data_IF_287061827722
#
_entry.id   IF_287061827722
#
_cell.length_a   1.000
_cell.length_b   1.000
_cell.length_c   1.000
_cell.angle_alpha   90.00
_cell.angle_beta   90.00
_cell.angle_gamma   90.00
#
_symmetry.space_group_name_H-M   'P 1'
#
loop_
_entity.id
_entity.type
_entity.pdbx_description
1 polymer ?
#
# COMPACT_ATOMS: atom_id res chain seq x y z
N UNK A 1 60.88 -76.82 5.72
CA UNK A 1 59.59 -76.68 6.50
C UNK A 1 58.10 -76.96 5.44
N UNK A 2 57.52 -78.05 5.07
CA UNK A 2 56.03 -77.82 4.74
C UNK A 2 55.15 -77.96 6.07
N UNK A 3 53.65 -77.63 5.88
CA UNK A 3 53.01 -78.36 5.28
C UNK A 3 51.84 -77.46 5.01
N UNK A 4 50.77 -78.32 4.05
CA UNK A 4 49.70 -77.90 3.65
C UNK A 4 48.78 -76.90 3.01
N UNK A 5 47.66 -76.98 2.20
CA UNK A 5 46.31 -77.14 1.42
C UNK A 5 45.35 -77.12 2.19
N UNK A 6 44.50 -77.07 2.27
CA UNK A 6 43.39 -76.99 1.10
C UNK A 6 42.34 -75.63 1.28
N UNK A 7 41.18 -75.23 0.48
CA UNK A 7 39.86 -74.92 0.25
C UNK A 7 39.27 -73.29 0.40
N UNK A 8 38.97 -73.05 -0.91
CA UNK A 8 37.78 -73.44 -1.56
C UNK A 8 36.29 -72.55 -1.04
N UNK A 9 35.35 -71.70 -1.92
CA UNK A 9 34.42 -72.02 -2.02
C UNK A 9 34.08 -70.84 -3.47
N UNK A 10 33.66 -70.84 -4.44
CA UNK A 10 32.33 -70.42 -5.31
C UNK A 10 31.42 -69.89 -4.69
N UNK A 11 31.30 -68.94 -4.97
CA UNK A 11 29.40 -68.54 -5.20
C UNK A 11 29.41 -66.96 -5.91
N UNK A 12 28.65 -67.27 -7.50
CA UNK A 12 27.42 -66.82 -8.07
C UNK A 12 27.14 -65.43 -8.10
N UNK A 13 26.60 -65.50 -9.33
CA UNK A 13 26.11 -64.06 -9.52
C UNK A 13 24.61 -63.77 -9.27
N UNK A 14 24.44 -62.97 -9.47
CA UNK A 14 22.88 -61.70 -10.05
C UNK A 14 22.29 -60.83 -9.94
N UNK A 15 23.03 -59.84 -11.13
CA UNK A 15 21.70 -59.65 -11.42
C UNK A 15 20.45 -59.23 -11.26
N UNK A 16 20.30 -57.89 -11.19
CA UNK A 16 18.72 -56.77 -10.68
C UNK A 16 18.21 -56.35 -11.86
N UNK A 17 17.07 -56.24 -11.86
CA UNK A 17 16.36 -55.93 -12.83
C UNK A 17 15.84 -54.39 -12.14
N UNK A 18 15.65 -53.29 -12.76
CA UNK A 18 15.21 -51.84 -12.20
C UNK A 18 13.84 -51.86 -12.94
N UNK A 19 12.45 -51.68 -12.41
CA UNK A 19 11.67 -51.27 -12.77
C UNK A 19 11.28 -49.94 -12.77
N UNK A 20 11.03 -49.60 -13.28
CA UNK A 20 10.50 -48.27 -13.62
C UNK A 20 9.02 -47.09 -13.26
N UNK A 21 9.22 -46.83 -12.33
CA UNK A 21 7.77 -46.09 -11.86
C UNK A 21 7.73 -44.83 -12.64
N UNK A 22 6.00 -44.14 -12.83
CA UNK A 22 5.59 -43.37 -13.95
C UNK A 22 4.86 -42.73 -12.50
N UNK A 23 5.72 -41.42 -12.22
CA UNK A 23 4.62 -40.68 -11.11
C UNK A 23 3.92 -39.58 -11.87
N UNK A 24 2.33 -39.58 -11.34
CA UNK A 24 1.60 -38.26 -12.44
C UNK A 24 1.82 -37.34 -11.73
N UNK A 25 1.82 -36.03 -12.57
CA UNK A 25 1.86 -34.73 -12.71
C UNK A 25 0.83 -33.96 -11.95
N UNK A 26 0.73 -33.62 -10.82
CA UNK A 26 -0.26 -32.96 -10.40
C UNK A 26 -0.09 -31.47 -10.74
N UNK A 27 -1.27 -30.75 -11.38
CA UNK A 27 -1.23 -29.60 -11.65
C UNK A 27 -1.05 -28.65 -10.83
N UNK A 28 -0.65 -27.60 -9.93
CA UNK A 28 -0.74 -26.83 -9.09
C UNK A 28 -0.61 -25.83 -10.33
N UNK A 29 -1.92 -25.24 -10.17
CA UNK A 29 -2.61 -23.86 -10.39
C UNK A 29 -1.30 -22.97 -9.76
N UNK A 30 -1.21 -22.02 -10.71
CA UNK A 30 -0.57 -20.92 -10.16
C UNK A 30 -1.54 -19.70 -9.36
N UNK A 31 -1.50 -19.56 -7.98
CA UNK A 31 -1.96 -18.70 -7.33
C UNK A 31 -1.11 -17.60 -7.34
N UNK A 32 -1.25 -16.65 -7.73
CA UNK A 32 -0.20 -15.12 -7.88
C UNK A 32 0.03 -14.95 -6.29
N UNK A 33 1.24 -15.44 -5.70
CA UNK A 33 1.88 -15.23 -4.04
C UNK A 33 0.95 -14.09 -3.41
N UNK A 34 0.14 -13.35 -2.92
CA UNK A 34 0.16 -12.22 -2.07
C UNK A 34 1.74 -11.58 -1.60
N UNK A 35 2.45 -12.30 -1.82
CA UNK A 35 3.66 -11.85 -1.14
C UNK A 35 4.29 -10.53 -1.10
N UNK A 36 4.21 -10.02 -2.46
CA UNK A 36 4.10 -8.14 -3.00
C UNK A 36 4.00 -7.39 -2.18
N UNK A 37 3.06 -7.62 -1.62
CA UNK A 37 2.94 -6.15 -0.52
C UNK A 37 2.91 -6.27 0.86
N UNK A 38 4.24 -6.91 1.09
CA UNK A 38 4.58 -6.61 2.39
C UNK A 38 4.16 -6.65 3.68
N UNK A 39 2.98 -7.25 3.75
CA UNK A 39 1.81 -7.31 4.87
C UNK A 39 0.49 -8.30 5.00
N UNK A 40 0.10 -8.50 5.73
CA UNK A 40 -0.85 -9.43 5.31
C UNK A 40 -2.03 -8.57 5.31
N UNK A 41 -3.27 -8.30 3.85
CA UNK A 41 -3.87 -7.35 4.52
C UNK A 41 -5.35 -7.85 5.10
N UNK A 42 -6.26 -6.47 5.25
CA UNK A 42 -7.04 -6.77 6.32
C UNK A 42 -8.68 -7.47 5.79
N UNK A 43 -9.31 -8.24 5.42
CA UNK A 43 -10.28 -8.22 4.91
C UNK A 43 -10.98 -7.16 5.49
N UNK A 44 -12.26 -6.68 4.75
CA UNK A 44 -12.70 -5.09 5.16
C UNK A 44 -13.90 -5.05 3.78
N UNK A 45 -15.40 -4.80 4.00
CA UNK A 45 -15.81 -4.56 3.23
C UNK A 45 -15.64 -2.87 2.65
N UNK A 46 -15.74 -2.56 1.15
CA UNK A 46 -15.64 -1.87 0.81
C UNK A 46 -16.31 0.15 1.09
N UNK A 47 -17.55 -0.05 1.81
CA UNK A 47 -17.98 1.00 2.40
C UNK A 47 -17.43 1.26 3.76
N UNK A 48 -16.80 -0.04 4.92
CA UNK A 48 -16.29 0.32 5.85
C UNK A 48 -15.04 0.43 5.52
N UNK A 49 -14.19 0.49 4.89
CA UNK A 49 -12.99 0.73 4.29
C UNK A 49 -12.77 2.12 3.95
N UNK A 50 -14.26 2.98 2.87
CA UNK A 50 -14.38 4.18 3.03
C UNK A 50 -14.39 5.02 4.17
N UNK A 51 -15.78 4.52 4.90
CA UNK A 51 -15.98 5.10 6.28
C UNK A 51 -14.72 5.37 6.95
N UNK A 52 -13.21 4.51 7.01
CA UNK A 52 -12.14 3.90 8.00
C UNK A 52 -11.73 5.10 6.95
N UNK A 53 -11.04 5.47 5.66
CA UNK A 53 -10.23 6.44 5.13
C UNK A 53 -10.85 7.26 5.30
N UNK A 54 -12.16 8.09 5.44
CA UNK A 54 -12.25 9.33 5.36
C UNK A 54 -12.18 9.99 7.29
N UNK A 55 -12.07 8.25 8.57
CA UNK A 55 -11.96 8.90 9.48
C UNK A 55 -10.12 9.21 9.54
N UNK A 56 -9.61 8.74 8.86
CA UNK A 56 -8.19 8.96 8.82
C UNK A 56 -7.70 9.87 8.32
N UNK A 57 -8.37 10.71 6.73
CA UNK A 57 -8.12 11.84 6.72
C UNK A 57 -9.05 12.95 6.98
N UNK A 58 -9.59 12.72 8.11
CA UNK A 58 -10.23 13.54 9.01
C UNK A 58 -9.41 14.14 10.19
N UNK A 59 -8.75 12.78 10.21
CA UNK A 59 -7.34 13.31 11.48
C UNK A 59 -6.52 14.18 10.87
N UNK A 60 -5.80 13.81 9.86
CA UNK A 60 -5.13 14.48 8.79
C UNK A 60 -5.84 16.29 8.73
N UNK A 61 -7.29 16.30 8.55
CA UNK A 61 -7.55 18.12 8.67
C UNK A 61 -7.26 18.67 9.64
N UNK A 62 -7.87 17.69 10.91
CA UNK A 62 -7.28 18.17 12.57
C UNK A 62 -6.09 19.26 12.25
N UNK A 63 -5.33 17.55 12.42
CA UNK A 63 -4.36 18.33 12.23
C UNK A 63 -3.33 19.38 11.81
N UNK A 64 -3.85 19.86 10.65
CA UNK A 64 -3.61 21.30 9.48
C UNK A 64 -4.19 22.44 10.71
N UNK A 65 -5.43 22.32 11.57
CA UNK A 65 -5.61 23.04 12.58
C UNK A 65 -6.42 24.38 12.05
N UNK A 66 -6.66 24.18 10.93
CA UNK A 66 -7.67 26.02 10.33
C UNK A 66 -8.87 25.81 10.01
N UNK A 67 -9.47 25.88 10.95
CA UNK A 67 -11.23 26.09 11.27
C UNK A 67 -11.87 27.16 10.27
N UNK A 68 -11.37 28.19 9.40
CA UNK A 68 -12.25 28.98 8.47
C UNK A 68 -12.39 28.60 7.48
N UNK A 69 -11.64 27.81 6.86
CA UNK A 69 -11.08 27.29 5.58
C UNK A 69 -12.55 26.36 5.04
N UNK A 70 -12.34 26.51 3.52
CA UNK A 70 -13.29 25.64 3.01
C UNK A 70 -12.78 24.21 2.24
N UNK A 71 -13.92 23.24 2.55
CA UNK A 71 -12.92 21.99 1.97
C UNK A 71 -14.11 21.46 0.50
N UNK A 72 -12.90 21.07 -0.36
CA UNK A 72 -14.04 20.27 -1.26
C UNK A 72 -14.12 18.80 -0.86
N UNK A 73 -15.70 18.73 -1.44
CA UNK A 73 -16.32 17.50 -0.66
C UNK A 73 -16.14 16.36 -1.67
N UNK A 74 -15.61 15.70 -2.03
CA UNK A 74 -15.41 14.19 -2.95
C UNK A 74 -15.59 13.38 -1.49
N UNK A 75 -16.33 12.08 -1.60
CA UNK A 75 -16.56 11.09 -0.71
C UNK A 75 -15.27 10.43 -1.01
N UNK A 76 -14.59 9.57 -0.35
CA UNK A 76 -13.59 8.57 -0.43
C UNK A 76 -14.23 7.51 -1.17
N UNK A 77 -13.48 7.51 -2.56
CA UNK A 77 -13.39 6.31 -3.74
C UNK A 77 -12.98 5.49 -3.48
N UNK A 78 -12.72 4.20 -3.88
CA UNK A 78 -12.43 2.79 -4.22
C UNK A 78 -11.76 2.15 -5.49
N UNK A 79 -10.96 1.49 -5.43
CA UNK A 79 -10.05 0.65 -6.73
C UNK A 79 -9.88 -0.85 -6.15
N UNK A 80 -9.92 -1.43 -7.75
CA UNK A 80 -8.58 -2.77 -7.65
C UNK A 80 -7.22 -2.30 -7.10
N UNK A 81 -6.54 -3.31 -6.44
CA UNK A 81 -5.31 -3.01 -6.12
C UNK A 81 -4.86 -3.96 -7.21
N UNK A 82 -3.16 -3.68 -8.17
CA UNK A 82 -3.09 -4.51 -9.37
C UNK A 82 -2.35 -6.07 -8.87
N UNK A 83 -1.98 -5.82 -7.62
CA UNK A 83 -1.10 -7.25 -7.23
C UNK A 83 -2.52 -8.37 -7.60
N UNK A 84 -3.32 -8.05 -7.07
CA UNK A 84 -4.83 -9.01 -6.82
C UNK A 84 -6.03 -8.43 -7.02
N UNK A 85 -6.51 -7.75 -8.25
CA UNK A 85 -7.69 -6.98 -8.40
C UNK A 85 -8.89 -7.61 -8.13
N UNK A 86 -9.35 -9.01 -8.50
CA UNK A 86 -10.29 -9.83 -7.91
C UNK A 86 -10.96 -9.83 -6.32
N UNK A 87 -10.03 -9.78 -5.58
CA UNK A 87 -9.69 -10.01 -4.41
C UNK A 87 -8.98 -8.75 -3.26
N UNK A 88 -8.48 -7.68 -3.86
CA UNK A 88 -7.97 -6.62 -3.04
C UNK A 88 -8.55 -5.26 -3.68
N UNK A 89 -8.49 -4.48 -2.94
CA UNK A 89 -8.75 -3.07 -3.01
C UNK A 89 -8.41 -2.06 -2.61
N UNK A 90 -7.71 -0.66 -2.59
CA UNK A 90 -7.62 0.04 -1.62
C UNK A 90 -8.93 1.04 -2.26
N UNK A 91 -8.72 2.04 -0.94
CA UNK A 91 -9.38 3.33 -1.05
C UNK A 91 -8.75 4.97 -1.33
N UNK A 92 -8.91 6.15 -1.65
CA UNK A 92 -8.41 7.47 -1.68
C UNK A 92 -9.57 8.12 -1.23
N UNK A 93 -9.11 9.22 -0.96
CA UNK A 93 -9.97 10.62 -0.59
C UNK A 93 -8.77 11.64 -0.33
N UNK A 94 -9.08 12.24 -2.17
CA UNK A 94 -8.74 13.66 -2.45
C UNK A 94 -9.48 14.41 -2.25
N UNK A 95 -8.49 15.71 -1.29
CA UNK A 95 -9.83 16.73 -1.20
C UNK A 95 -8.53 17.91 -1.19
N UNK A 96 -9.04 19.76 -1.59
CA UNK A 96 -8.57 20.89 -0.91
C UNK A 96 -9.17 21.35 -0.20
N UNK A 97 -8.34 22.09 0.78
CA UNK A 97 -8.34 22.97 1.69
C UNK A 97 -8.03 24.26 1.46
N UNK A 98 -9.16 25.06 1.37
CA UNK A 98 -8.99 26.66 0.24
C UNK A 98 -9.90 27.77 1.17
N UNK A 99 -9.80 29.14 0.54
CA UNK A 99 -10.62 30.20 1.17
C UNK A 99 -10.22 30.91 2.55
N UNK A 100 -8.83 30.73 2.80
CA UNK A 100 -7.80 31.40 3.74
C UNK A 100 -6.95 32.19 3.03
N UNK A 101 -6.34 32.76 4.24
CA UNK A 101 -5.20 33.77 3.46
C UNK A 101 -3.65 32.49 3.51
N UNK A 102 -3.01 32.69 2.11
CA UNK A 102 -1.64 31.59 1.88
C UNK A 102 -1.06 31.88 3.27
N UNK A 103 -0.78 32.88 3.96
CA UNK A 103 -0.14 32.73 5.53
C UNK A 103 -0.53 31.87 6.21
N UNK A 104 -2.16 31.84 6.19
CA UNK A 104 -2.93 30.11 7.35
C UNK A 104 -2.60 29.26 6.66
N UNK A 105 -2.55 29.36 5.03
CA UNK A 105 -1.95 27.66 4.59
C UNK A 105 -0.77 27.07 5.15
N UNK A 106 0.22 27.99 4.83
CA UNK A 106 1.65 28.17 5.03
C UNK A 106 1.85 27.65 6.38
N UNK A 107 1.29 28.33 7.62
CA UNK A 107 0.89 27.94 9.11
C UNK A 107 0.39 26.55 9.56
N UNK A 108 -0.92 26.21 8.27
CA UNK A 108 -1.49 24.95 8.77
C UNK A 108 -1.01 23.81 8.01
N UNK A 109 0.00 23.66 7.01
CA UNK A 109 0.56 22.40 6.23
C UNK A 109 2.29 22.63 7.28
N UNK A 110 3.13 23.95 7.53
CA UNK A 110 3.72 23.58 8.73
C UNK A 110 3.33 22.68 9.92
N UNK A 111 1.91 23.10 10.54
CA UNK A 111 1.45 22.11 12.18
C UNK A 111 1.46 20.40 11.41
N UNK A 112 1.03 20.71 10.04
CA UNK A 112 0.24 19.29 9.65
C UNK A 112 2.19 18.24 9.79
N UNK A 113 3.09 18.98 9.07
CA UNK A 113 4.64 18.28 9.18
C UNK A 113 5.23 18.02 10.77
N UNK A 114 4.46 18.92 11.87
CA UNK A 114 4.96 19.03 13.07
C UNK A 114 4.13 17.66 13.98
N UNK A 115 3.12 17.53 13.68
CA UNK A 115 1.74 16.55 14.21
C UNK A 115 2.10 15.19 13.51
N UNK A 116 2.50 15.37 12.68
CA UNK A 116 2.26 13.78 12.19
C UNK A 116 3.31 13.00 12.82
N UNK A 117 4.74 12.77 12.54
CA UNK A 117 5.15 12.53 13.77
C UNK A 117 5.00 11.85 15.07
N UNK A 118 4.30 12.87 15.77
CA UNK A 118 3.68 12.86 17.22
C UNK A 118 2.08 12.05 17.35
N UNK A 119 2.21 11.55 16.12
CA UNK A 119 0.70 10.75 15.66
C UNK A 119 1.05 9.40 14.99
N UNK A 120 2.62 8.88 14.91
CA UNK A 120 3.09 7.76 14.60
C UNK A 120 2.84 7.85 13.25
N UNK A 121 3.53 9.08 12.29
CA UNK A 121 3.56 8.87 10.57
C UNK A 121 4.78 9.47 10.70
N UNK A 122 5.57 8.95 9.63
CA UNK A 122 7.10 8.41 8.98
C UNK A 122 6.81 9.48 7.98
N UNK A 123 7.57 10.90 7.65
CA UNK A 123 7.58 11.72 6.85
C UNK A 123 8.80 10.50 6.06
N UNK A 124 8.58 10.71 4.81
CA UNK A 124 9.44 10.05 3.74
C UNK A 124 9.71 10.61 2.80
N UNK A 125 9.02 11.97 2.66
CA UNK A 125 9.64 12.80 1.38
C UNK A 125 8.92 14.71 1.75
N UNK A 126 9.59 15.42 1.76
CA UNK A 126 9.59 16.35 2.21
C UNK A 126 10.30 17.36 1.07
N UNK A 127 9.58 18.92 0.43
CA UNK A 127 10.71 20.09 -0.27
C UNK A 127 9.74 20.16 -1.39
N UNK A 128 10.30 20.65 -2.38
CA UNK A 128 9.65 21.01 -3.43
C UNK A 128 9.10 20.66 -4.43
N UNK A 129 7.74 19.99 -5.34
CA UNK A 129 7.26 19.06 -6.38
C UNK A 129 8.30 19.18 -7.33
N UNK A 130 7.93 18.09 -8.30
CA UNK A 130 7.83 18.45 -9.94
C UNK A 130 7.10 19.17 -10.90
N UNK A 131 6.82 19.52 -10.20
CA UNK A 131 5.74 21.16 -10.75
C UNK A 131 6.41 22.15 -11.39
N UNK A 132 5.48 22.58 -12.18
CA UNK A 132 6.17 24.09 -12.84
C UNK A 132 6.38 24.91 -11.58
N UNK A 133 5.31 25.19 -10.73
CA UNK A 133 5.52 25.71 -9.51
C UNK A 133 6.44 25.72 -8.39
N UNK A 134 6.66 24.36 -8.83
CA UNK A 134 7.42 23.68 -7.64
C UNK A 134 7.20 23.73 -5.94
N UNK A 135 5.87 23.76 -5.64
CA UNK A 135 4.98 23.82 -4.85
C UNK A 135 5.40 22.53 -3.54
N UNK A 136 5.23 23.03 -2.36
CA UNK A 136 5.87 22.41 -1.88
C UNK A 136 5.22 21.48 -0.89
N UNK A 137 5.74 20.33 -0.98
CA UNK A 137 5.18 19.01 -1.04
C UNK A 137 5.91 18.31 0.29
N UNK A 138 4.56 17.23 0.45
CA UNK A 138 4.90 16.48 2.25
C UNK A 138 4.48 14.84 1.60
N UNK A 139 5.47 14.12 1.92
CA UNK A 139 4.66 12.20 1.70
C UNK A 139 5.14 12.08 3.34
N UNK A 140 3.68 11.21 3.71
CA UNK A 140 4.31 10.56 4.85
C UNK A 140 3.61 9.26 5.04
N UNK A 141 4.00 7.99 5.46
CA UNK A 141 3.25 6.76 5.44
C UNK A 141 3.03 6.47 7.30
N UNK A 142 2.05 6.35 7.40
CA UNK A 142 1.52 5.08 8.83
C UNK A 142 1.49 4.14 8.74
N UNK A 143 2.82 3.53 9.35
CA UNK A 143 3.16 1.58 9.45
C UNK A 143 2.06 0.87 9.72
N UNK A 144 1.60 1.42 10.87
CA UNK A 144 0.50 1.32 11.79
C UNK A 144 -0.85 1.05 10.99
N UNK A 145 -1.32 1.97 10.48
CA UNK A 145 -2.72 1.29 9.59
C UNK A 145 -2.35 0.92 8.09
N UNK A 146 -1.28 1.26 7.52
CA UNK A 146 -1.06 0.79 6.12
C UNK A 146 -1.86 2.04 5.58
N UNK A 147 -1.37 3.53 5.97
CA UNK A 147 -2.03 4.68 5.03
C UNK A 147 -0.45 5.55 4.69
N UNK A 148 -0.87 6.06 3.22
CA UNK A 148 0.10 7.12 2.59
C UNK A 148 -0.84 8.39 3.38
N UNK A 149 -0.22 9.49 3.01
CA UNK A 149 -0.64 10.91 2.87
C UNK A 149 0.21 11.49 1.99
N UNK A 150 -0.12 12.22 1.13
CA UNK A 150 0.52 13.27 0.10
C UNK A 150 -0.23 14.78 -0.18
N UNK A 151 0.17 15.32 0.81
CA UNK A 151 -0.32 17.11 1.16
C UNK A 151 0.99 18.02 -0.07
N UNK A 152 0.36 18.76 -0.78
CA UNK A 152 0.25 19.53 -1.35
C UNK A 152 0.23 20.97 -1.36
N UNK A 153 1.16 22.27 -0.83
CA UNK A 153 0.83 23.57 -0.78
C UNK A 153 1.25 24.37 -1.56
N UNK A 154 -0.17 24.72 -2.08
CA UNK A 154 -0.26 25.65 -3.37
C UNK A 154 -0.52 27.62 -3.25
N UNK A 155 0.04 27.71 -3.32
CA UNK A 155 0.14 29.38 -2.83
C UNK A 155 1.02 30.26 -3.82
N UNK A 156 1.61 30.01 -4.53
CA UNK A 156 2.05 30.70 -6.20
C UNK A 156 2.01 29.61 -7.13
N UNK A 157 1.83 30.13 -7.93
CA UNK A 157 2.43 29.64 -9.27
C UNK A 157 2.99 30.89 -10.46
N UNK A 158 3.57 30.20 -11.31
CA UNK A 158 4.79 31.37 -11.51
C UNK A 158 4.35 32.26 -12.63
N UNK A 159 2.69 31.64 -12.85
CA UNK A 159 1.58 32.87 -13.46
C UNK A 159 0.41 33.87 -12.62
N UNK A 160 0.77 33.50 -11.14
CA UNK A 160 -0.03 34.38 -10.37
C UNK A 160 -1.85 33.81 -10.49
N UNK A 161 -1.81 32.85 -10.54
CA UNK A 161 -3.27 32.78 -11.22
C UNK A 161 -3.78 31.43 -9.48
N UNK A 162 -3.16 31.29 -8.87
CA UNK A 162 -3.72 29.81 -8.49
C UNK A 162 -4.58 30.86 -6.71
N UNK A 163 -5.74 29.84 -6.77
CA UNK A 163 -6.17 30.26 -5.25
C UNK A 163 -5.61 29.25 -4.74
N UNK A 164 -5.21 29.82 -3.61
CA UNK A 164 -4.37 29.40 -2.07
C UNK A 164 -4.81 28.10 -1.57
N UNK A 165 -4.60 27.04 -1.59
CA UNK A 165 -4.96 25.78 -1.24
C UNK A 165 -3.88 24.69 -0.89
N UNK A 166 -4.16 24.19 0.31
CA UNK A 166 -3.35 22.56 0.21
C UNK A 166 -4.70 21.71 0.04
N UNK A 167 -3.44 20.83 -0.79
CA UNK A 167 -4.09 19.80 -1.79
C UNK A 167 -3.66 18.48 -0.98
N UNK A 168 -4.79 17.33 -0.65
CA UNK A 168 -4.10 16.25 0.29
C UNK A 168 -4.86 15.00 -0.67
N UNK A 169 -4.33 13.86 -0.44
CA UNK A 169 -4.49 12.87 -0.90
C UNK A 169 -4.27 11.80 0.21
N UNK A 170 -5.39 11.26 1.08
CA UNK A 170 -5.10 10.22 1.94
C UNK A 170 -5.71 8.84 0.70
N UNK A 171 -4.47 7.90 1.15
CA UNK A 171 -4.66 6.49 0.37
C UNK A 171 -4.46 5.58 1.57
N UNK A 172 -5.06 4.22 1.40
CA UNK A 172 -4.80 3.66 2.20
C UNK A 172 -3.77 1.90 1.15
N UNK A 173 -3.38 0.86 1.97
CA UNK A 173 -2.52 0.12 1.43
C UNK A 173 -3.92 -1.04 0.68
N UNK A 174 -3.62 -1.66 0.26
CA UNK A 174 -5.10 -3.24 -0.15
C UNK A 174 -5.73 -3.42 0.99
N UNK A 175 -6.78 -3.44 0.95
CA UNK A 175 -7.74 -4.27 1.75
C UNK A 175 -8.05 -5.71 1.19
N UNK A 176 -8.43 -6.55 1.81
CA UNK A 176 -8.81 -7.92 0.73
C UNK A 176 -10.67 -7.51 0.91
N UNK A 177 -11.23 -7.94 -0.34
CA UNK A 177 -12.57 -8.02 0.02
C UNK A 177 -13.12 -9.40 0.31
N UNK A 178 -14.28 -9.06 1.24
CA UNK A 178 -15.28 -10.55 1.94
C UNK A 178 -15.28 -11.28 0.42
N UNK A 179 -15.32 -13.07 0.80
CA UNK A 179 -15.29 -13.64 -0.24
C UNK A 179 -17.05 -13.29 -1.04
N UNK A 180 -17.44 -13.38 -2.41
CA UNK A 180 -17.86 -13.12 -2.86
C UNK A 180 -18.46 -11.51 -3.23
N UNK A 181 -17.29 -10.56 -3.09
CA UNK A 181 -17.47 -9.30 -2.76
C UNK A 181 -17.50 -8.94 -4.65
N UNK A 182 -17.96 -8.25 -5.48
CA UNK A 182 -17.57 -7.90 -6.68
C UNK A 182 -16.82 -6.50 -7.12
N UNK A 183 -15.49 -6.52 -7.52
CA UNK A 183 -14.70 -5.30 -7.74
C UNK A 183 -15.03 -4.66 -8.66
N UNK A 184 -15.74 -5.26 -9.58
CA UNK A 184 -15.70 -4.06 -10.85
C UNK A 184 -16.68 -3.21 -10.56
N UNK A 185 -15.75 -2.57 -11.40
CA UNK A 185 -16.49 -1.32 -11.35
C UNK A 185 -16.73 -0.25 -10.29
N UNK A 186 -15.75 -0.35 -8.95
CA UNK A 186 -15.69 0.16 -7.69
C UNK A 186 -15.13 1.86 -8.42
N UNK A 187 -15.93 2.81 -7.62
CA UNK A 187 -15.16 3.89 -7.59
C UNK A 187 -15.37 4.71 -6.57
#
# INVERSE_FOLDING_TARGET
>A
MRPRTPSGLRRRSRGVLALVVALPILTTGCSKDMDDLGYTPTTLGVEEARKRTVAVSSQIFDMIGIKNGKTTEPGAGASPCDEDPDHLFSTRHPWGLYGVPAEELKRGFARLKESLPEQGWKIVEYGPNSSADKNLELTADSEKDHYAVNAELRVTGERGESKPSIQVRVVSGCFRAPEGTDLDGIY
#
